data_IF_685084353666
#
_entry.id   IF_685084353666
#
_cell.length_a   1.000
_cell.length_b   1.000
_cell.length_c   1.000
_cell.angle_alpha   90.00
_cell.angle_beta   90.00
_cell.angle_gamma   90.00
#
_symmetry.space_group_name_H-M   'P 1'
#
loop_
_entity.id
_entity.type
_entity.pdbx_description
1 polymer ?
#
# COMPACT_ATOMS: atom_id res chain seq x y z
N UNK A 1 11.71 2.10 -14.11
CA UNK A 1 10.61 1.04 -14.33
C UNK A 1 10.01 0.25 -12.94
N UNK A 2 9.43 0.64 -12.58
CA UNK A 2 9.63 -0.04 -10.79
C UNK A 2 7.90 -0.67 -11.23
N UNK A 3 7.25 -2.28 -10.54
CA UNK A 3 6.92 -3.09 -10.78
C UNK A 3 5.88 -3.67 -10.17
N UNK A 4 4.50 -2.96 -10.09
CA UNK A 4 3.74 -3.48 -8.52
C UNK A 4 3.21 -4.87 -8.60
N UNK A 5 3.85 -5.48 -7.70
CA UNK A 5 4.04 -7.10 -7.11
C UNK A 5 2.80 -7.75 -6.67
N UNK A 6 1.51 -8.22 -7.07
CA UNK A 6 1.31 -9.34 -6.24
C UNK A 6 1.41 -10.23 -5.46
N UNK A 7 1.59 -10.40 -4.23
CA UNK A 7 2.43 -11.37 -3.48
C UNK A 7 1.16 -12.67 -4.05
N UNK A 8 1.41 -13.72 -4.71
CA UNK A 8 0.46 -14.68 -4.56
C UNK A 8 1.72 -15.55 -4.36
N UNK A 9 1.53 -16.32 -3.28
CA UNK A 9 2.11 -17.70 -3.46
C UNK A 9 1.65 -18.79 -3.08
N UNK A 10 2.19 -20.06 -3.50
CA UNK A 10 1.46 -21.26 -3.51
C UNK A 10 1.08 -21.61 -2.04
N UNK A 11 0.93 -20.96 -1.02
CA UNK A 11 1.02 -21.16 0.54
C UNK A 11 -0.57 -19.80 1.06
N UNK A 12 -0.33 -19.11 0.04
CA UNK A 12 -1.11 -17.65 0.25
C UNK A 12 -2.28 -17.57 -0.30
N UNK A 13 -3.78 -17.92 0.40
CA UNK A 13 -4.66 -17.45 -0.70
C UNK A 13 -5.01 -16.36 -1.39
N UNK A 14 -4.56 -15.41 -0.45
CA UNK A 14 -4.94 -14.07 -0.66
C UNK A 14 -3.96 -12.96 -1.54
N UNK A 15 -4.37 -11.80 -2.24
CA UNK A 15 -3.61 -11.14 -3.08
C UNK A 15 -3.19 -9.91 -2.19
N UNK A 16 -1.93 -9.75 -2.52
CA UNK A 16 -1.62 -8.77 -1.41
C UNK A 16 -0.38 -7.68 -2.27
N UNK A 17 -0.73 -6.55 -2.48
CA UNK A 17 -0.07 -5.28 -3.21
C UNK A 17 1.30 -5.56 -2.79
N UNK A 18 2.22 -5.53 -3.24
CA UNK A 18 3.55 -5.32 -2.81
C UNK A 18 4.55 -3.95 -4.06
N UNK A 19 5.79 -3.79 -3.84
CA UNK A 19 6.43 -3.17 -4.89
C UNK A 19 8.06 -3.81 -4.90
N UNK A 20 8.15 -3.66 -5.84
CA UNK A 20 10.02 -4.23 -6.29
C UNK A 20 11.16 -4.06 -5.48
N UNK A 21 11.07 -2.64 -4.92
CA UNK A 21 12.48 -2.52 -4.27
C UNK A 21 11.86 -1.11 -3.02
N UNK A 22 12.68 -0.97 -2.55
CA UNK A 22 13.07 0.40 -1.23
C UNK A 22 12.89 1.41 -2.20
N UNK A 23 11.77 2.43 -1.99
CA UNK A 23 11.30 3.79 -2.73
C UNK A 23 11.64 4.65 -1.23
N UNK A 24 11.71 6.04 -1.66
CA UNK A 24 12.04 6.74 -0.84
C UNK A 24 12.54 7.96 -1.22
N UNK A 25 12.55 9.16 -0.52
CA UNK A 25 13.11 10.59 -1.54
C UNK A 25 13.97 10.42 -2.55
N UNK A 26 13.48 10.94 -3.53
CA UNK A 26 13.93 11.21 -5.23
C UNK A 26 13.20 10.03 -6.02
N UNK A 27 12.89 8.88 -5.73
CA UNK A 27 11.92 7.73 -6.26
C UNK A 27 11.11 8.22 -7.09
N UNK A 28 10.83 7.90 -8.36
CA UNK A 28 9.59 8.09 -9.21
C UNK A 28 9.50 6.83 -9.82
N UNK A 29 8.12 6.76 -9.75
CA UNK A 29 7.11 5.57 -10.85
C UNK A 29 5.92 5.14 -10.82
N UNK A 30 5.77 4.21 -10.91
CA UNK A 30 4.26 3.36 -10.47
C UNK A 30 4.27 2.77 -9.01
N UNK A 31 5.51 2.16 -8.25
CA UNK A 31 5.74 2.65 -6.65
C UNK A 31 5.52 3.50 -6.31
N UNK A 32 5.80 4.18 -6.59
CA UNK A 32 5.68 5.66 -5.70
C UNK A 32 4.48 6.20 -5.96
N UNK A 33 3.85 5.83 -6.88
CA UNK A 33 2.52 6.82 -7.34
C UNK A 33 1.24 5.43 -6.28
N UNK A 34 1.81 4.66 -6.17
CA UNK A 34 1.07 3.23 -5.45
C UNK A 34 1.01 4.25 -4.01
N UNK A 35 2.34 4.13 -3.37
CA UNK A 35 2.32 4.75 -2.19
C UNK A 35 1.72 6.06 -1.77
N UNK A 36 2.29 6.80 -2.57
CA UNK A 36 1.43 8.14 -2.04
C UNK A 36 -0.37 8.04 -2.05
N UNK A 37 -0.69 7.37 -3.05
CA UNK A 37 -2.45 6.50 -3.19
C UNK A 37 -3.07 6.21 -1.79
N UNK A 38 -1.78 4.85 -1.40
CA UNK A 38 -2.17 4.84 0.11
C UNK A 38 -1.93 5.53 1.18
N UNK A 39 -1.18 6.45 1.29
CA UNK A 39 -1.21 7.36 1.74
C UNK A 39 -2.22 8.33 1.91
N UNK A 40 -2.50 8.96 0.82
CA UNK A 40 -3.50 9.45 0.89
C UNK A 40 -4.58 9.07 2.14
N UNK A 41 -4.95 7.81 1.59
CA UNK A 41 -6.44 6.85 2.46
C UNK A 41 -5.94 6.98 4.10
N UNK A 42 -4.55 7.14 4.25
CA UNK A 42 -3.56 7.14 5.39
C UNK A 42 -4.41 8.69 6.38
N UNK A 43 -3.76 9.53 5.57
CA UNK A 43 -3.99 10.93 6.10
C UNK A 43 -5.23 11.28 6.29
N UNK A 44 -6.34 10.90 5.93
CA UNK A 44 -7.48 11.44 6.19
C UNK A 44 -7.94 10.68 7.63
N UNK A 45 -7.25 9.28 7.98
CA UNK A 45 -7.62 8.61 9.19
C UNK A 45 -7.20 9.37 10.35
N UNK A 46 -5.68 10.26 10.52
CA UNK A 46 -5.36 10.61 11.65
C UNK A 46 -5.39 12.25 11.53
N UNK A 47 -6.36 12.91 10.69
CA UNK A 47 -6.36 14.16 10.25
C UNK A 47 -5.37 14.56 10.60
N UNK A 48 -4.11 14.24 9.47
CA UNK A 48 -2.76 14.81 10.53
C UNK A 48 -2.25 16.33 10.18
N UNK A 49 -3.33 17.30 9.24
CA UNK A 49 -2.98 18.29 8.73
C UNK A 49 -1.85 18.68 7.02
N UNK A 50 -1.42 17.29 6.82
CA UNK A 50 -0.62 16.40 6.22
C UNK A 50 -1.13 15.96 4.67
N UNK A 51 -1.61 16.76 3.82
CA UNK A 51 -2.82 16.58 2.92
C UNK A 51 -1.67 15.81 1.32
N UNK A 52 -1.65 14.83 1.03
CA UNK A 52 -0.87 14.66 -0.42
C UNK A 52 -2.03 14.42 -1.27
N UNK A 53 -2.13 15.96 -1.53
CA UNK A 53 -3.43 16.25 -2.90
C UNK A 53 -3.36 15.79 -4.02
N UNK A 54 -2.00 15.00 -4.39
CA UNK A 54 -1.23 14.81 -5.71
C UNK A 54 -0.80 13.46 -5.66
N UNK A 55 -0.92 12.19 -6.53
CA UNK A 55 -0.34 10.88 -7.02
C UNK A 55 0.20 11.40 -8.30
N UNK A 56 1.24 11.78 -8.53
CA UNK A 56 2.56 12.42 -9.21
C UNK A 56 3.14 11.44 -9.46
N UNK A 57 3.57 10.16 -8.71
CA UNK A 57 4.81 9.35 -9.02
C UNK A 57 6.02 10.11 -8.60
N UNK A 58 6.11 11.22 -8.04
CA UNK A 58 7.56 11.68 -7.87
C UNK A 58 7.58 11.69 -5.87
N UNK A 59 8.32 11.38 -5.22
CA UNK A 59 8.63 11.21 -3.61
C UNK A 59 9.66 12.58 -3.97
N UNK A 60 8.55 13.71 -3.66
CA UNK A 60 9.12 14.62 -3.11
C UNK A 60 9.01 15.30 -0.91
N UNK A 61 9.05 16.01 -1.08
CA UNK A 61 8.79 16.73 0.59
C UNK A 61 7.85 16.17 1.20
N UNK A 62 6.49 17.01 0.21
CA UNK A 62 5.34 16.36 0.91
C UNK A 62 4.89 14.80 1.17
N UNK A 63 5.78 13.61 -0.04
CA UNK A 63 5.50 12.38 0.48
C UNK A 63 5.92 12.13 1.43
N UNK A 64 7.82 12.76 1.86
CA UNK A 64 8.94 12.59 2.63
C UNK A 64 7.89 12.85 4.49
N UNK A 65 7.37 14.41 4.73
CA UNK A 65 6.29 14.50 5.71
C UNK A 65 5.66 13.57 5.92
N UNK A 66 4.50 13.05 5.32
CA UNK A 66 3.58 11.97 5.27
C UNK A 66 4.28 10.81 5.88
N UNK A 67 4.88 10.82 5.90
CA UNK A 67 5.73 8.78 5.83
C UNK A 67 5.98 9.46 7.04
N UNK A 68 6.97 10.54 7.33
CA UNK A 68 7.69 10.64 8.68
C UNK A 68 6.16 11.21 9.27
N UNK A 69 5.07 10.74 9.03
CA UNK A 69 3.66 11.58 10.60
C UNK A 69 3.36 9.94 10.60
N UNK A 70 3.34 9.26 9.68
CA UNK A 70 3.25 7.64 9.45
C UNK A 70 4.03 7.01 10.46
N UNK A 71 5.36 7.47 10.02
CA UNK A 71 6.14 6.35 11.49
C UNK A 71 5.72 7.10 12.76
N UNK A 72 5.79 8.30 13.22
CA UNK A 72 5.56 8.87 14.38
C UNK A 72 4.16 8.12 14.81
N UNK A 73 2.94 7.96 14.33
CA UNK A 73 1.39 7.93 14.71
C UNK A 73 1.16 5.95 15.10
N UNK A 74 2.31 5.52 14.43
CA UNK A 74 2.31 3.69 14.12
C UNK A 74 2.77 3.51 15.31
N UNK A 75 3.10 4.36 16.13
CA UNK A 75 4.41 3.88 17.63
C UNK A 75 5.59 3.21 16.90
N UNK A 76 5.50 1.71 17.50
CA UNK A 76 7.09 1.01 17.29
C UNK A 76 6.27 -0.40 16.27
N UNK A 77 5.12 0.17 15.59
CA UNK A 77 4.99 -0.82 14.43
C UNK A 77 5.93 -0.58 13.36
N UNK A 78 6.28 -0.10 12.87
CA UNK A 78 7.36 0.26 11.54
C UNK A 78 8.75 0.84 11.96
N UNK A 79 9.51 0.62 11.27
CA UNK A 79 10.50 1.61 10.46
C UNK A 79 10.61 2.76 10.46
N UNK A 80 11.75 3.73 11.47
CA UNK A 80 11.18 5.25 11.09
C UNK A 80 13.06 5.67 10.59
N UNK A 81 13.04 5.41 9.27
CA UNK A 81 13.65 5.49 8.27
C UNK A 81 13.37 6.02 6.97
N UNK A 82 12.59 7.25 7.06
CA UNK A 82 11.55 8.11 6.53
C UNK A 82 11.71 7.04 4.74
N UNK A 83 11.93 5.23 4.60
CA UNK A 83 11.72 4.64 2.97
C UNK A 83 10.36 3.75 3.19
N UNK A 84 9.96 3.01 2.54
CA UNK A 84 9.21 2.20 1.87
C UNK A 84 9.39 0.81 1.76
N UNK A 85 10.04 0.50 2.41
CA UNK A 85 10.78 -1.18 1.69
C UNK A 85 9.74 -2.37 1.45
N UNK A 86 9.80 -3.23 -0.05
CA UNK A 86 8.90 -4.00 -0.35
C UNK A 86 8.94 -5.06 0.99
N UNK A 87 7.97 -5.76 1.01
CA UNK A 87 7.27 -6.53 1.91
C UNK A 87 8.11 -8.14 1.73
N UNK A 88 9.31 -8.55 2.71
CA UNK A 88 10.18 -9.93 1.99
C UNK A 88 8.59 -10.67 2.27
N UNK A 89 9.29 -12.48 1.27
CA UNK A 89 8.70 -13.49 0.88
C UNK A 89 9.32 -14.46 1.82
N UNK A 90 8.67 -15.01 2.93
CA UNK A 90 7.43 -15.43 2.42
C UNK A 90 6.63 -14.40 3.79
N UNK A 91 5.40 -14.00 3.67
CA UNK A 91 4.98 -12.73 4.11
C UNK A 91 3.48 -13.66 4.87
N UNK A 92 3.35 -13.81 6.05
CA UNK A 92 2.52 -13.99 6.75
C UNK A 92 1.33 -12.66 7.10
N UNK A 93 0.07 -11.90 6.83
CA UNK A 93 -0.23 -10.84 7.25
C UNK A 93 -1.21 -11.15 8.35
N UNK A 94 -0.66 -11.79 8.95
CA UNK A 94 -1.59 -12.55 10.68
C UNK A 94 -1.11 -13.36 11.77
N UNK A 95 0.39 -12.77 11.88
CA UNK A 95 0.76 -12.56 13.16
C UNK A 95 0.88 -11.95 13.66
N UNK A 96 0.88 -11.39 14.92
CA UNK A 96 0.89 -9.96 16.13
C UNK A 96 2.02 -9.28 16.05
N UNK A 97 3.28 -10.46 15.51
CA UNK A 97 4.55 -10.44 15.35
C UNK A 97 5.36 -9.48 14.03
N UNK A 98 4.33 -9.34 12.87
CA UNK A 98 4.34 -9.23 11.76
C UNK A 98 3.94 -7.86 11.62
N UNK A 99 3.91 -6.90 12.30
CA UNK A 99 3.26 -5.27 11.91
C UNK A 99 4.25 -4.07 11.71
N UNK A 100 5.54 -5.05 11.11
CA UNK A 100 6.77 -4.21 10.82
C UNK A 100 6.91 -3.22 9.06
N UNK A 101 5.61 -3.55 8.22
CA UNK A 101 6.18 -2.89 7.39
C UNK A 101 5.14 -2.07 6.74
N UNK A 102 5.67 -0.97 6.28
CA UNK A 102 5.30 0.31 5.83
C UNK A 102 3.54 -0.44 5.22
N UNK A 103 3.77 -0.50 3.94
CA UNK A 103 3.05 -1.18 2.81
C UNK A 103 2.11 -1.95 3.15
N UNK A 104 2.35 -2.58 4.25
CA UNK A 104 1.38 -3.52 4.49
C UNK A 104 0.10 -2.80 5.77
N UNK A 105 0.98 -1.73 6.73
CA UNK A 105 -0.28 -0.78 7.41
C UNK A 105 -0.91 -0.47 6.47
N UNK A 106 -0.49 0.07 5.65
CA UNK A 106 -1.48 1.18 4.33
C UNK A 106 -2.08 0.29 3.69
N UNK A 107 -2.03 -0.42 3.56
CA UNK A 107 -3.18 -1.47 2.92
C UNK A 107 -4.16 -2.02 3.65
N UNK A 108 -3.89 -2.38 5.17
CA UNK A 108 -4.55 -2.78 6.33
C UNK A 108 -5.76 -1.23 6.30
N UNK A 109 -5.06 0.12 6.43
CA UNK A 109 -5.39 1.23 6.46
C UNK A 109 -6.83 1.41 4.99
N UNK A 110 -6.33 0.95 4.03
CA UNK A 110 -7.03 1.46 2.83
C UNK A 110 -8.54 0.10 2.95
N UNK A 111 -8.18 -1.11 3.10
CA UNK A 111 -8.85 -2.07 3.34
C UNK A 111 -10.10 -1.55 3.95
N UNK A 112 -9.72 -1.10 5.60
CA UNK A 112 -10.69 -0.41 6.52
C UNK A 112 -11.65 0.38 6.56
N UNK A 113 -10.82 1.39 4.94
CA UNK A 113 -11.80 2.20 4.99
C UNK A 113 -12.73 1.85 3.44
N UNK A 114 -12.24 1.15 2.62
CA UNK A 114 -13.17 0.55 1.49
C UNK A 114 -14.31 -0.73 2.18
N UNK A 115 -14.21 -0.92 3.26
CA UNK A 115 -15.00 -2.13 4.08
C UNK A 115 -15.59 -1.66 5.07
N UNK A 116 -14.89 -0.87 5.93
CA UNK A 116 -15.53 -0.74 7.19
C UNK A 116 -14.66 -1.74 8.47
N UNK A 117 -13.96 -2.37 8.12
CA UNK A 117 -13.47 -3.68 8.61
C UNK A 117 -12.18 -4.08 8.50
N UNK A 118 -11.38 -4.40 9.64
CA UNK A 118 -9.60 -4.21 9.35
C UNK A 118 -9.78 -5.76 8.34
N UNK A 119 -7.87 -6.26 8.03
CA UNK A 119 -7.92 -7.47 6.81
C UNK A 119 -8.01 -8.40 7.66
N UNK A 120 -7.90 -8.59 8.45
CA UNK A 120 -8.45 -10.18 9.94
C UNK A 120 -9.16 -9.94 10.28
N UNK A 121 -10.78 -9.14 9.59
CA UNK A 121 -11.85 -10.05 9.69
C UNK A 121 -12.43 -10.14 8.51
N UNK A 122 -12.12 -10.08 7.85
CA UNK A 122 -12.19 -10.50 6.18
C UNK A 122 -12.15 -12.16 6.13
N UNK A 123 -12.81 -12.64 4.97
CA UNK A 123 -12.26 -14.27 4.52
C UNK A 123 -11.70 -12.93 3.21
N UNK A 124 -10.92 -14.71 2.49
CA UNK A 124 -9.49 -14.41 1.78
C UNK A 124 -10.26 -13.94 0.53
N UNK A 125 -11.61 -14.43 0.13
CA UNK A 125 -12.27 -13.70 -1.21
C UNK A 125 -12.61 -12.32 -0.97
N UNK A 126 -13.02 -11.81 0.16
CA UNK A 126 -13.19 -10.49 0.11
C UNK A 126 -11.97 -9.66 0.64
N UNK A 127 -11.03 -9.89 0.65
CA UNK A 127 -9.72 -9.45 1.05
C UNK A 127 -9.19 -9.04 -0.77
N UNK A 128 -9.24 -10.50 -1.39
CA UNK A 128 -8.90 -10.44 -2.82
C UNK A 128 -9.88 -9.75 -3.97
N UNK A 129 -10.91 -9.62 -3.30
CA UNK A 129 -12.14 -8.50 -4.34
C UNK A 129 -11.82 -7.13 -3.78
N UNK A 130 -11.37 -6.73 -2.73
CA UNK A 130 -10.64 -5.39 -2.53
C UNK A 130 -9.52 -5.03 -2.88
N UNK A 131 -9.00 -5.58 -2.76
CA UNK A 131 -7.33 -5.66 -3.62
C UNK A 131 -7.24 -5.12 -5.37
N UNK A 132 -8.11 -6.32 -5.76
CA UNK A 132 -8.49 -6.21 -8.09
C UNK A 132 -9.52 -5.30 -7.41
N UNK A 133 -10.40 -4.75 -6.55
CA UNK A 133 -11.10 -3.43 -7.03
C UNK A 133 -10.59 -2.01 -6.55
N UNK A 134 -9.23 -1.95 -6.38
CA UNK A 134 -8.40 -0.66 -6.43
C UNK A 134 -8.26 0.28 -7.57
N UNK A 135 -8.03 -0.41 -8.56
CA UNK A 135 -8.09 0.33 -10.09
C UNK A 135 -9.35 1.21 -10.34
N UNK A 136 -10.32 0.51 -9.96
CA UNK A 136 -11.70 0.83 -10.02
C UNK A 136 -12.73 1.16 -8.76
N UNK A 137 -12.08 1.98 -8.26
CA UNK A 137 -12.90 2.44 -6.86
C UNK A 137 -13.32 3.76 -6.79
N UNK A 138 -13.07 4.21 -8.11
CA UNK A 138 -13.40 5.57 -7.92
C UNK A 138 -12.18 7.08 -8.03
N UNK A 139 -11.46 6.87 -7.16
CA UNK A 139 -10.42 7.51 -6.28
C UNK A 139 -8.68 7.50 -7.08
N UNK A 140 -8.58 5.75 -7.49
CA UNK A 140 -6.89 5.42 -8.03
C UNK A 140 -7.16 6.46 -9.53
N UNK A 141 -5.85 7.05 -9.69
CA UNK A 141 -5.83 7.80 -10.68
C UNK A 141 -5.63 6.76 -12.22
N UNK A 142 -5.73 7.43 -12.81
CA UNK A 142 -5.66 6.89 -14.23
C UNK A 142 -4.20 6.07 -14.42
N UNK A 143 -3.15 6.67 -14.52
CA UNK A 143 -2.18 5.85 -14.13
C UNK A 143 -1.49 5.18 -13.31
N UNK A 144 -2.05 5.35 -12.31
CA UNK A 144 -1.57 4.10 -11.77
C UNK A 144 -3.09 2.95 -11.64
N UNK A 145 -4.18 2.96 -11.87
CA UNK A 145 -4.94 1.96 -12.65
C UNK A 145 -4.39 0.97 -13.31
N UNK A 146 -4.27 2.12 -14.49
CA UNK A 146 -3.75 1.16 -15.80
C UNK A 146 -2.29 0.32 -15.54
N UNK A 147 -1.42 0.45 -14.55
CA UNK A 147 -0.54 0.21 -13.84
C UNK A 147 -1.21 -1.12 -12.98
N UNK A 148 -2.07 -1.08 -12.21
CA UNK A 148 -2.56 -2.11 -11.30
C UNK A 148 -3.70 -2.69 -12.62
N UNK A 149 -3.93 -2.95 -13.20
CA UNK A 149 -4.75 -3.56 -13.96
C UNK A 149 -3.65 -4.36 -15.20
N UNK A 150 -2.39 -3.90 -15.25
CA UNK A 150 -1.44 -4.67 -16.36
C UNK A 150 -0.93 -5.31 -15.60
N UNK A 151 -0.71 -5.71 -13.88
CA UNK A 151 0.02 -6.18 -12.94
C UNK A 151 -1.39 -7.37 -12.88
N UNK A 152 -2.59 -7.30 -12.76
CA UNK A 152 -3.39 -8.35 -12.42
C UNK A 152 -3.50 -9.16 -13.66
N UNK A 153 -3.43 -8.77 -14.73
CA UNK A 153 -3.70 -9.35 -16.15
C UNK A 153 -2.30 -10.65 -15.67
N UNK A 154 -0.87 -9.99 -15.92
CA UNK A 154 0.32 -10.76 -15.39
C UNK A 154 -0.12 -12.02 -14.48
N UNK A 155 -1.46 -11.92 -13.01
CA UNK A 155 -1.16 -12.99 -12.58
C UNK A 155 -2.27 -14.12 -12.78
N UNK A 156 -2.62 -14.73 -14.26
CA UNK A 156 -3.54 -15.58 -14.90
C UNK A 156 -2.98 -16.04 -13.82
N UNK A 157 -4.10 -17.19 -12.46
CA UNK A 157 -4.03 -18.48 -12.00
C UNK A 157 -5.70 -18.65 -12.16
#
# INVERSE_FOLDING_TARGET
MHALILLTTDKNPWLYWNIDRQIGPGSHGEDVRFAQYLLVYWSYTFELGYEISEVDGYWGGRTSAVVRAMEQNTRWRVVRDGYISPIPEPFVHNTASNKSFKFDILLENYTRRATGFGINQLSNERVNAVMRGIPNDGYCPPALAAALRRALIGVNV
#
